data_IF_428265273625
#
_entry.id   IF_428265273625
#
_cell.length_a   1.000
_cell.length_b   1.000
_cell.length_c   1.000
_cell.angle_alpha   90.00
_cell.angle_beta   90.00
_cell.angle_gamma   90.00
#
_symmetry.space_group_name_H-M   'P 1'
#
loop_
_entity.id
_entity.type
_entity.pdbx_description
1 polymer ?
#
# COMPACT_ATOMS: atom_id res chain seq x y z
N UNK A 1 30.16 42.76 23.78
CA UNK A 1 29.02 43.15 23.56
C UNK A 1 28.40 41.65 22.80
N UNK A 2 28.18 40.09 23.46
CA UNK A 2 28.17 39.56 22.05
C UNK A 2 26.42 39.52 22.18
N UNK A 3 26.06 39.33 20.66
CA UNK A 3 25.07 39.06 19.83
C UNK A 3 24.37 37.86 20.62
N UNK A 4 23.08 37.46 20.95
CA UNK A 4 22.31 36.61 21.24
C UNK A 4 21.62 36.14 20.21
N UNK A 5 22.02 35.00 19.20
CA UNK A 5 20.96 34.66 18.25
C UNK A 5 20.03 33.50 19.04
N UNK A 6 18.54 34.13 19.23
CA UNK A 6 17.22 33.53 19.68
C UNK A 6 16.83 32.81 17.99
N UNK A 7 17.44 31.63 17.53
CA UNK A 7 16.70 30.91 16.40
C UNK A 7 15.40 30.49 17.46
N UNK A 8 14.50 31.00 17.29
CA UNK A 8 12.82 30.65 17.84
C UNK A 8 12.39 29.56 17.05
N UNK A 9 12.73 28.48 17.22
CA UNK A 9 11.89 27.77 16.63
C UNK A 9 10.50 27.46 16.37
N UNK A 10 9.91 28.04 15.58
CA UNK A 10 8.26 27.99 15.91
C UNK A 10 8.35 27.30 14.22
N UNK A 11 7.28 26.05 14.18
CA UNK A 11 6.66 25.48 14.85
C UNK A 11 5.72 24.66 14.03
N UNK A 12 5.64 23.51 14.07
CA UNK A 12 4.80 22.52 13.62
C UNK A 12 3.99 22.64 12.07
N UNK A 13 4.75 21.91 10.85
CA UNK A 13 4.23 22.26 10.34
C UNK A 13 2.91 20.89 10.36
N UNK A 14 2.00 21.83 9.87
CA UNK A 14 0.66 21.34 9.13
C UNK A 14 0.61 20.11 8.43
N UNK A 15 0.46 19.12 9.06
CA UNK A 15 0.87 18.07 7.74
C UNK A 15 -0.31 17.92 6.96
N UNK A 16 0.34 18.38 5.82
CA UNK A 16 -0.80 19.03 4.46
C UNK A 16 -1.74 17.74 4.66
N UNK A 17 -3.08 17.50 4.16
CA UNK A 17 -3.97 16.47 3.90
C UNK A 17 -3.37 16.13 2.58
N UNK A 18 -3.63 14.75 2.67
CA UNK A 18 -3.33 14.15 0.99
C UNK A 18 -4.20 14.02 0.08
N UNK A 19 -4.37 14.65 -1.17
CA UNK A 19 -5.49 14.16 -2.08
C UNK A 19 -5.50 13.30 -2.57
N UNK A 20 -6.98 12.71 -2.69
CA UNK A 20 -7.39 11.47 -2.72
C UNK A 20 -7.37 11.44 -4.46
N UNK A 21 -6.49 9.95 -5.07
CA UNK A 21 -6.28 10.44 -6.29
C UNK A 21 -7.16 9.38 -7.43
N UNK A 22 -8.73 8.47 -6.61
CA UNK A 22 -9.59 7.99 -7.50
C UNK A 22 -10.16 9.08 -8.56
N UNK A 23 -10.34 8.05 -9.73
CA UNK A 23 -11.24 8.92 -10.45
C UNK A 23 -12.59 9.58 -10.31
N UNK A 24 -13.11 9.10 -9.68
CA UNK A 24 -14.37 9.51 -9.62
C UNK A 24 -14.50 10.77 -8.27
N UNK A 25 -13.50 10.72 -7.74
CA UNK A 25 -12.81 11.89 -6.16
C UNK A 25 -13.42 11.10 -5.32
N UNK A 26 -14.18 9.82 -4.91
CA UNK A 26 -14.48 9.35 -3.93
C UNK A 26 -12.76 9.45 -2.76
N UNK A 27 -13.42 9.37 -1.27
CA UNK A 27 -12.71 9.18 -0.47
C UNK A 27 -12.23 7.54 -0.11
N UNK A 28 -11.11 7.33 0.45
CA UNK A 28 -10.88 5.96 0.60
C UNK A 28 -11.83 5.54 1.61
N UNK A 29 -12.54 6.34 3.01
CA UNK A 29 -13.47 6.14 3.75
C UNK A 29 -15.22 6.17 3.08
N UNK A 30 -15.32 7.13 1.90
CA UNK A 30 -16.38 6.73 1.31
C UNK A 30 -16.54 5.38 0.82
N UNK A 31 -15.46 5.01 -0.12
CA UNK A 31 -15.34 3.83 -0.65
C UNK A 31 -15.59 2.27 -0.24
N UNK A 32 -14.93 2.82 1.49
CA UNK A 32 -14.77 1.54 2.17
C UNK A 32 -16.28 1.37 2.78
N UNK A 33 -17.11 2.39 2.91
CA UNK A 33 -18.46 2.79 3.82
C UNK A 33 -19.24 1.93 2.54
N UNK A 34 -19.19 2.42 1.23
CA UNK A 34 -20.47 2.16 0.55
C UNK A 34 -19.82 0.26 -0.06
N UNK A 35 -18.87 -0.66 -0.11
CA UNK A 35 -18.61 -1.85 -0.19
C UNK A 35 -19.19 -2.35 0.95
N UNK A 36 -19.05 -1.52 2.60
CA UNK A 36 -19.49 -2.50 3.42
C UNK A 36 -20.88 -2.40 3.85
N UNK A 37 -21.75 -1.35 3.06
CA UNK A 37 -23.52 -1.49 3.24
C UNK A 37 -23.80 -2.32 2.12
N UNK A 38 -22.83 -2.45 1.02
CA UNK A 38 -23.31 -3.43 0.11
C UNK A 38 -22.90 -4.77 0.28
N UNK A 39 -22.19 -4.77 1.35
CA UNK A 39 -21.78 -6.70 1.70
C UNK A 39 -21.19 -7.11 0.59
N UNK A 40 -20.00 -6.25 -0.24
CA UNK A 40 -19.32 -6.74 -1.54
C UNK A 40 -18.14 -5.88 -1.12
N UNK A 41 -16.95 -6.59 -1.50
CA UNK A 41 -15.72 -6.14 -1.97
C UNK A 41 -15.37 -5.27 -2.84
N UNK A 42 -14.51 -4.61 -2.38
CA UNK A 42 -14.19 -3.08 -3.44
C UNK A 42 -13.19 -4.08 -4.65
N UNK A 43 -13.35 -3.51 -5.75
CA UNK A 43 -13.01 -3.60 -6.58
C UNK A 43 -12.59 -2.33 -7.39
N UNK A 44 -11.06 -2.05 -7.76
CA UNK A 44 -10.16 -0.63 -8.11
C UNK A 44 -10.54 -0.39 -9.80
N UNK A 45 -11.53 0.46 -10.11
CA UNK A 45 -11.74 0.60 -11.38
C UNK A 45 -10.65 1.17 -12.23
N UNK A 46 -9.88 2.11 -11.50
CA UNK A 46 -8.52 2.57 -11.78
C UNK A 46 -7.35 1.62 -12.26
N UNK A 47 -7.66 0.55 -11.38
CA UNK A 47 -5.99 -0.32 -11.63
C UNK A 47 -6.91 -1.74 -11.22
N UNK A 48 -7.29 -2.36 -12.49
CA UNK A 48 -7.95 -3.12 -12.98
C UNK A 48 -7.61 -4.46 -12.42
N UNK A 49 -7.75 -5.58 -11.59
CA UNK A 49 -6.83 -7.53 -11.58
C UNK A 49 -6.66 -7.82 -13.20
N UNK A 50 -6.53 -7.10 -13.87
CA UNK A 50 -6.26 -7.74 -15.32
C UNK A 50 -4.28 -7.85 -15.56
N UNK A 51 -4.51 -8.28 -17.06
CA UNK A 51 -2.69 -7.99 -17.54
C UNK A 51 -1.82 -6.90 -17.94
N UNK A 52 -3.11 -5.72 -18.26
CA UNK A 52 -2.73 -4.51 -18.25
C UNK A 52 -2.19 -4.02 -17.13
N UNK A 53 -2.59 -3.88 -15.95
CA UNK A 53 -1.93 -3.72 -14.59
C UNK A 53 -0.68 -4.47 -13.91
N UNK A 54 -0.28 -5.39 -14.74
CA UNK A 54 0.89 -6.02 -14.79
C UNK A 54 1.94 -5.88 -15.98
N UNK A 55 1.53 -5.90 -17.06
CA UNK A 55 2.38 -5.22 -18.58
C UNK A 55 2.34 -4.06 -19.13
N UNK A 56 2.80 -3.69 -20.12
CA UNK A 56 2.52 -2.42 -20.80
C UNK A 56 2.56 -3.46 -21.96
N UNK A 57 3.62 -4.06 -22.42
CA UNK A 57 3.37 -4.45 -24.07
C UNK A 57 4.31 -6.30 -24.33
N UNK A 58 4.16 -7.00 -23.14
CA UNK A 58 4.42 -8.54 -22.91
C UNK A 58 3.96 -9.28 -22.02
N UNK A 59 2.84 -10.44 -22.77
CA UNK A 59 2.10 -11.16 -21.57
C UNK A 59 3.02 -12.12 -21.18
N UNK A 60 3.49 -12.14 -20.22
CA UNK A 60 4.20 -13.75 -19.23
C UNK A 60 3.27 -14.98 -20.25
N UNK A 61 4.07 -15.89 -19.99
CA UNK A 61 3.65 -17.37 -20.19
C UNK A 61 3.43 -18.03 -19.26
N UNK A 62 3.15 -17.35 -18.22
CA UNK A 62 2.73 -17.69 -16.64
C UNK A 62 1.42 -17.66 -16.20
N UNK A 63 0.55 -19.00 -16.37
CA UNK A 63 -1.07 -17.91 -15.50
C UNK A 63 -0.71 -17.59 -14.41
N UNK A 64 -1.14 -16.29 -14.38
CA UNK A 64 -0.72 -15.40 -13.23
C UNK A 64 -2.69 -15.23 -12.63
N UNK A 65 -3.07 -15.30 -11.43
CA UNK A 65 -4.55 -15.26 -11.14
C UNK A 65 -4.62 -14.22 -9.88
N UNK A 66 -4.93 -13.36 -10.38
CA UNK A 66 -5.31 -12.23 -9.08
C UNK A 66 -6.25 -12.75 -7.73
N UNK A 67 -5.49 -12.73 -6.83
CA UNK A 67 -6.12 -13.76 -5.47
C UNK A 67 -6.12 -12.32 -4.07
N UNK A 68 -7.19 -12.98 -3.64
CA UNK A 68 -7.30 -11.76 -2.25
C UNK A 68 -6.00 -12.50 -1.24
N UNK A 69 -5.42 -11.81 -0.25
CA UNK A 69 -4.90 -12.90 1.04
C UNK A 69 -6.05 -13.50 1.63
N UNK A 70 -7.41 -13.66 1.57
CA UNK A 70 -8.17 -14.52 2.54
C UNK A 70 -8.37 -15.49 1.40
N UNK A 71 -7.86 -15.75 -0.05
CA UNK A 71 -7.84 -16.77 -1.11
C UNK A 71 -6.38 -17.04 -0.78
N UNK A 72 -5.44 -16.82 -0.44
CA UNK A 72 -4.19 -17.01 -0.08
C UNK A 72 -3.70 -17.57 1.32
N UNK A 73 -4.32 -17.22 2.11
CA UNK A 73 -3.98 -17.49 3.66
C UNK A 73 -5.13 -17.71 4.10
N UNK A 74 -5.42 -18.36 6.01
CA UNK A 74 -6.56 -18.80 6.83
C UNK A 74 -6.48 -17.58 7.13
N UNK A 75 -5.40 -16.47 7.68
CA UNK A 75 -5.51 -15.95 8.74
C UNK A 75 -4.34 -14.37 7.80
N UNK A 76 -5.12 -14.11 7.23
CA UNK A 76 -4.32 -12.70 6.73
C UNK A 76 -4.31 -11.65 7.90
N UNK A 77 -3.22 -10.92 7.73
CA UNK A 77 -2.70 -9.85 8.65
C UNK A 77 -2.58 -8.79 7.56
N UNK A 78 -2.67 -7.46 7.94
CA UNK A 78 -2.50 -6.35 7.41
C UNK A 78 -0.75 -5.75 7.44
N UNK A 79 -0.51 -5.13 9.26
CA UNK A 79 0.76 -5.94 9.53
C UNK A 79 0.73 -7.04 10.93
N UNK A 80 2.32 -7.36 11.10
CA UNK A 80 2.07 -8.94 11.88
C UNK A 80 3.44 -8.58 12.93
N UNK A 81 2.61 -7.69 14.20
CA UNK A 81 3.89 -7.03 14.72
C UNK A 81 4.09 -5.71 14.44
N UNK A 82 5.59 -5.35 13.81
CA UNK A 82 5.99 -4.39 13.41
C UNK A 82 6.12 -4.30 12.25
N UNK A 83 5.72 -3.18 11.07
CA UNK A 83 6.65 -3.18 9.75
C UNK A 83 7.83 -2.77 10.02
N UNK A 84 8.62 -3.70 9.31
CA UNK A 84 9.95 -4.14 9.28
C UNK A 84 10.56 -4.14 8.01
N UNK A 85 11.66 -3.84 8.01
CA UNK A 85 12.60 -4.51 6.65
C UNK A 85 12.68 -6.21 6.23
N UNK A 86 12.24 -6.89 7.17
CA UNK A 86 11.90 -8.48 7.09
C UNK A 86 11.01 -8.90 6.24
N UNK A 87 10.19 -7.55 6.42
CA UNK A 87 8.98 -8.37 5.25
C UNK A 87 8.88 -7.46 3.96
N UNK A 88 9.67 -7.44 3.28
CA UNK A 88 10.49 -6.78 2.22
C UNK A 88 11.35 -7.63 1.35
N UNK A 89 11.09 -8.52 0.67
CA UNK A 89 10.98 -9.87 0.10
C UNK A 89 11.03 -9.68 -1.05
N UNK A 90 12.41 -9.64 -2.39
CA UNK A 90 12.04 -9.26 -3.69
C UNK A 90 11.71 -10.50 -4.22
N UNK A 91 10.06 -10.11 -5.10
CA UNK A 91 9.84 -11.34 -6.32
C UNK A 91 10.40 -11.17 -7.20
N UNK A 92 9.73 -11.35 -8.25
CA UNK A 92 10.46 -11.79 -9.82
C UNK A 92 10.75 -10.28 -10.41
N UNK A 93 10.27 -8.79 -9.93
CA UNK A 93 10.47 -8.06 -10.54
C UNK A 93 11.80 -7.29 -10.42
N UNK A 94 11.78 -6.37 -11.06
CA UNK A 94 13.17 -5.23 -11.53
C UNK A 94 12.97 -4.45 -10.88
N UNK A 95 12.96 -4.52 -9.39
CA UNK A 95 12.38 -3.15 -9.21
C UNK A 95 12.82 -2.48 -7.04
N UNK A 96 14.02 -3.27 -7.60
CA UNK A 96 14.97 -3.15 -6.08
C UNK A 96 15.26 -2.27 -5.73
N UNK A 97 15.01 -1.18 -6.30
CA UNK A 97 15.72 0.23 -6.15
C UNK A 97 14.42 0.80 -5.40
N UNK A 98 13.48 0.33 -5.50
CA UNK A 98 12.03 1.20 -5.00
C UNK A 98 12.18 0.30 -3.19
N UNK A 99 12.17 -1.46 -3.52
CA UNK A 99 12.01 -2.12 -2.17
C UNK A 99 13.42 -1.72 -1.27
N UNK A 100 14.86 -1.64 -1.97
CA UNK A 100 15.33 -0.81 -0.59
C UNK A 100 15.03 0.75 0.11
N UNK A 101 13.86 1.36 -0.73
CA UNK A 101 13.69 2.59 0.64
C UNK A 101 12.39 2.13 1.11
N UNK A 102 11.59 1.08 0.96
CA UNK A 102 10.87 0.96 1.46
C UNK A 102 11.36 -0.10 3.11
N UNK A 103 12.11 -0.60 2.65
CA UNK A 103 12.99 -0.95 3.70
C UNK A 103 13.42 0.14 4.55
N UNK A 104 14.16 1.04 4.17
CA UNK A 104 15.04 1.60 4.78
C UNK A 104 13.73 2.78 5.08
N UNK A 105 12.58 3.15 4.99
CA UNK A 105 11.04 3.99 5.17
C UNK A 105 10.78 3.05 6.66
N UNK A 106 11.39 1.60 6.79
CA UNK A 106 10.76 1.09 7.95
C UNK A 106 11.67 1.51 9.50
N UNK A 107 12.80 2.16 9.12
CA UNK A 107 13.89 2.26 10.08
C UNK A 107 13.78 3.30 10.71
N UNK A 108 12.34 4.20 10.24
CA UNK A 108 11.46 5.72 10.29
C UNK A 108 10.20 5.56 10.67
N UNK A 109 10.09 5.05 12.14
CA UNK A 109 8.53 4.53 12.38
C UNK A 109 7.39 6.36 12.04
N UNK A 110 7.65 7.17 12.37
CA UNK A 110 7.03 8.25 11.99
C UNK A 110 6.62 8.40 10.49
N UNK A 111 7.54 8.41 9.74
CA UNK A 111 7.61 8.59 8.12
C UNK A 111 6.92 7.17 7.64
N UNK A 112 7.00 5.97 7.83
CA UNK A 112 6.66 4.69 7.68
C UNK A 112 5.00 4.96 8.05
N UNK A 113 4.40 6.05 9.39
CA UNK A 113 3.40 5.74 9.83
C UNK A 113 2.19 6.41 8.58
N UNK A 114 2.73 7.91 8.14
CA UNK A 114 2.53 8.88 6.68
C UNK A 114 2.58 8.07 5.48
N UNK A 115 2.97 7.26 4.88
CA UNK A 115 3.14 6.10 4.12
C UNK A 115 2.04 5.22 4.53
N UNK A 116 2.00 4.64 5.21
CA UNK A 116 1.47 3.31 5.47
C UNK A 116 0.15 3.91 6.76
N UNK A 117 -1.05 4.22 6.71
CA UNK A 117 -1.90 4.79 7.71
C UNK A 117 -2.33 3.55 8.85
N UNK A 118 -2.15 3.43 10.05
CA UNK A 118 -2.64 2.40 10.62
C UNK A 118 -4.05 2.00 11.04
N UNK A 119 -5.07 2.49 10.59
CA UNK A 119 -6.56 2.46 10.30
C UNK A 119 -7.05 1.41 9.79
N UNK A 120 -5.82 0.42 9.07
CA UNK A 120 -6.46 -0.48 8.08
C UNK A 120 -5.87 -2.02 8.61
N UNK A 121 -6.55 -2.91 8.35
CA UNK A 121 -6.15 -4.27 8.72
C UNK A 121 -7.60 -5.28 8.06
N UNK A 122 -7.45 -6.69 8.19
CA UNK A 122 -8.60 -7.75 7.87
C UNK A 122 -9.36 -8.02 9.11
N UNK A 123 -10.08 -7.14 9.84
CA UNK A 123 -10.90 -6.83 10.76
C UNK A 123 -12.46 -6.75 10.36
N UNK A 124 -13.47 -6.28 11.46
CA UNK A 124 -14.62 -6.47 10.89
C UNK A 124 -14.76 -5.21 10.03
N UNK A 125 -14.28 -4.19 9.98
CA UNK A 125 -14.14 -2.92 9.07
C UNK A 125 -13.70 -3.75 7.04
N UNK A 126 -12.91 -4.84 7.21
CA UNK A 126 -12.48 -5.58 6.11
C UNK A 126 -13.43 -5.50 4.70
N UNK A 127 -13.42 -4.26 3.66
CA UNK A 127 -13.94 -4.60 2.22
C UNK A 127 -13.10 -4.80 1.42
N UNK A 128 -12.18 -5.34 1.40
CA UNK A 128 -10.56 -5.69 0.10
C UNK A 128 -10.76 -4.52 -0.49
N UNK A 129 -10.05 -3.85 0.55
CA UNK A 129 -9.69 -2.10 -0.01
C UNK A 129 -8.46 -1.57 1.01
N UNK A 130 -7.80 -0.65 0.96
CA UNK A 130 -6.58 -0.07 1.08
C UNK A 130 -6.16 1.13 0.75
N UNK A 131 -5.02 1.79 1.50
CA UNK A 131 -4.64 2.73 0.90
C UNK A 131 -3.32 3.15 1.07
N UNK A 132 -2.62 3.95 0.83
CA UNK A 132 -1.43 4.33 0.61
C UNK A 132 -0.70 5.94 0.31
N UNK A 133 -0.11 6.69 1.23
CA UNK A 133 0.20 7.83 0.96
C UNK A 133 2.01 8.01 0.39
N UNK A 134 1.35 8.28 -0.98
CA UNK A 134 2.34 8.91 -1.56
C UNK A 134 3.00 10.28 -1.84
N UNK A 135 4.37 11.07 -1.39
CA UNK A 135 4.38 12.38 -2.13
C UNK A 135 5.05 12.54 -3.49
N UNK A 136 4.45 13.09 -4.19
CA UNK A 136 5.01 13.45 -5.43
C UNK A 136 4.41 14.86 -6.04
N UNK A 137 4.78 15.48 -6.57
CA UNK A 137 5.05 17.21 -7.31
C UNK A 137 4.73 17.95 -6.26
N UNK A 138 5.38 17.92 -4.61
CA UNK A 138 5.01 18.68 -3.81
C UNK A 138 3.45 18.87 -3.03
N UNK A 139 2.89 17.52 -3.42
CA UNK A 139 1.38 17.15 -2.48
C UNK A 139 1.81 15.88 -2.01
N UNK A 140 0.87 15.41 -1.00
CA UNK A 140 0.71 14.16 -0.89
C UNK A 140 -0.32 13.66 -1.54
N UNK A 141 -0.29 12.43 -2.03
CA UNK A 141 -1.54 11.99 -2.54
C UNK A 141 -1.77 10.41 -1.70
N UNK A 142 -2.90 10.50 -1.67
CA UNK A 142 -4.24 8.72 -1.04
C UNK A 142 -4.48 8.26 -2.04
N UNK A 143 -3.73 7.20 -2.51
CA UNK A 143 -3.84 6.06 -3.48
C UNK A 143 -4.31 5.05 -2.50
N UNK A 144 -5.67 4.54 -3.22
CA UNK A 144 -6.49 3.22 -2.74
C UNK A 144 -5.90 2.29 -3.98
N UNK A 145 -6.25 1.30 -3.43
CA UNK A 145 -5.86 -0.28 -4.08
C UNK A 145 -7.12 -1.13 -3.45
N UNK A 146 -7.43 -2.34 -4.67
CA UNK A 146 -8.19 -3.05 -3.81
C UNK A 146 -7.24 -4.16 -3.28
N UNK A 147 -7.09 -5.35 -2.72
CA UNK A 147 -6.36 -6.36 -2.08
C UNK A 147 -6.29 -7.67 -2.99
N UNK A 148 -6.70 -7.72 -4.05
CA UNK A 148 -5.87 -8.67 -5.09
C UNK A 148 -4.54 -8.57 -5.46
N UNK A 149 -3.80 -9.47 -5.63
CA UNK A 149 -2.41 -9.44 -5.80
C UNK A 149 -2.32 -10.91 -7.00
N UNK A 150 -1.12 -10.30 -8.32
CA UNK A 150 -0.78 -11.10 -8.47
C UNK A 150 0.01 -12.75 -7.82
N UNK A 151 -0.32 -13.82 -8.23
CA UNK A 151 -0.01 -15.10 -7.64
C UNK A 151 -0.18 -16.19 -8.83
N UNK A 152 0.57 -16.97 -8.36
CA UNK A 152 1.16 -18.56 -9.14
C UNK A 152 1.50 -19.35 -8.49
N UNK A 153 0.38 -20.25 -8.29
CA UNK A 153 0.18 -21.25 -7.77
C UNK A 153 0.02 -21.07 -6.19
N UNK A 154 -1.09 -19.98 -5.57
CA UNK A 154 -1.37 -19.64 -4.37
C UNK A 154 -0.42 -19.04 -3.79
N UNK A 155 0.78 -18.73 -4.48
CA UNK A 155 1.85 -17.40 -4.22
C UNK A 155 2.23 -16.00 -4.65
N UNK A 156 2.48 -15.28 -3.97
CA UNK A 156 2.65 -13.78 -4.35
C UNK A 156 4.34 -13.84 -5.12
N UNK A 157 3.96 -13.51 -6.50
CA UNK A 157 5.13 -13.17 -7.96
C UNK A 157 6.18 -12.10 -6.91
N UNK A 158 5.41 -10.94 -6.68
CA UNK A 158 6.13 -9.73 -6.20
C UNK A 158 6.43 -9.55 -4.98
N UNK A 159 6.74 -8.10 -4.60
CA UNK A 159 7.15 -8.68 -3.02
C UNK A 159 6.19 -8.92 -1.87
N UNK A 160 6.49 -9.81 -1.07
CA UNK A 160 6.28 -10.59 0.54
C UNK A 160 7.29 -10.56 1.23
N UNK A 161 6.20 -10.70 2.65
CA UNK A 161 6.76 -10.70 3.58
C UNK A 161 7.74 -12.11 3.89
N UNK A 162 8.81 -12.11 4.80
CA UNK A 162 9.35 -13.49 4.92
C UNK A 162 8.14 -14.16 6.16
N UNK A 163 6.79 -13.38 6.26
CA UNK A 163 5.20 -13.98 7.13
C UNK A 163 4.43 -14.33 6.11
N UNK A 164 4.37 -15.31 5.64
CA UNK A 164 3.19 -15.92 4.81
C UNK A 164 1.85 -15.06 5.12
N UNK A 165 1.67 -15.13 6.37
CA UNK A 165 0.29 -14.08 6.77
C UNK A 165 0.33 -12.68 6.63
N UNK A 166 1.18 -11.96 6.06
CA UNK A 166 1.45 -10.30 6.21
C UNK A 166 1.57 -10.05 4.99
N UNK A 167 0.95 -8.98 4.81
CA UNK A 167 0.23 -8.06 3.07
C UNK A 167 0.63 -6.49 2.91
N UNK A 168 0.99 -5.94 3.99
CA UNK A 168 1.59 -4.69 4.09
C UNK A 168 2.16 -4.19 2.36
N UNK A 169 3.16 -4.98 2.71
CA UNK A 169 4.03 -4.51 1.60
C UNK A 169 3.86 -4.86 0.66
N UNK A 170 3.24 -6.04 -0.14
CA UNK A 170 2.93 -6.37 -0.88
C UNK A 170 1.55 -5.41 -1.47
N UNK A 171 1.17 -5.10 -0.87
CA UNK A 171 -0.66 -4.22 -0.95
C UNK A 171 0.86 -2.42 -1.24
N UNK A 172 1.24 -2.06 -0.66
CA UNK A 172 2.37 -1.30 -0.91
C UNK A 172 2.74 -0.85 -1.85
N UNK A 173 3.31 -1.42 -3.02
CA UNK A 173 4.43 -2.40 -3.64
C UNK A 173 3.02 -1.88 -4.81
N UNK A 174 1.81 -2.80 -4.60
CA UNK A 174 0.94 -2.59 -5.67
C UNK A 174 0.13 -1.06 -5.82
N UNK A 175 0.46 -0.03 -4.61
CA UNK A 175 -0.01 1.16 -4.65
C UNK A 175 0.72 2.10 -5.38
N UNK A 176 1.85 1.53 -5.35
CA UNK A 176 3.08 2.57 -6.02
C UNK A 176 3.64 2.12 -7.60
N UNK A 177 2.51 0.40 -8.20
CA UNK A 177 3.30 0.45 -9.47
C UNK A 177 1.77 1.06 -9.85
N UNK A 178 0.55 1.60 -9.39
CA UNK A 178 -0.61 2.34 -9.91
C UNK A 178 -0.64 3.67 -9.80
#
# INVERSE_FOLDING_TARGET
MPLQSTLSGRGSGSSKAAVDTQSDGRTFGELRHDCLQRGVLFEDPDFPAADSSLYYSQSVPVNIEWKRPKEICENPKFIVGNASRTDICQGQLGDCWLLAAIASLTLKQETLARVVPHDQDFDSRYAGIFHFQFWNHNKWLDVVVDDRLPTVRDKLILVHSASNNEFWSALLEKAYAK
#
